data_IF_607859336146
#
_entry.id   IF_607859336146
#
_cell.length_a   1.000
_cell.length_b   1.000
_cell.length_c   1.000
_cell.angle_alpha   90.00
_cell.angle_beta   90.00
_cell.angle_gamma   90.00
#
_symmetry.space_group_name_H-M   'P 1'
#
loop_
_entity.id
_entity.type
_entity.pdbx_description
1 polymer ?
#
# COMPACT_ATOMS: atom_id res chain seq x y z
N UNK A 1 12.58 -4.98 -7.58
CA UNK A 1 12.55 -3.96 -9.00
C UNK A 1 14.18 -4.50 -9.20
N UNK A 2 14.80 -4.29 -10.22
CA UNK A 2 16.42 -4.67 -10.45
C UNK A 2 16.65 -2.86 -10.95
N UNK A 3 17.77 -2.24 -10.56
CA UNK A 3 18.60 -1.42 -11.02
C UNK A 3 19.58 -1.40 -12.03
N UNK A 4 18.48 -0.59 -13.50
CA UNK A 4 18.79 -0.58 -14.63
C UNK A 4 20.28 0.37 -15.14
N UNK A 5 21.59 -0.49 -15.41
CA UNK A 5 22.97 0.56 -15.90
C UNK A 5 22.28 1.28 -16.47
N UNK A 6 23.37 2.36 -16.34
CA UNK A 6 23.40 3.52 -17.26
C UNK A 6 23.62 3.24 -18.62
N UNK A 7 24.49 2.62 -19.09
CA UNK A 7 24.99 1.96 -20.33
C UNK A 7 23.85 1.13 -20.67
N UNK A 8 22.65 0.53 -20.04
CA UNK A 8 21.30 0.11 -21.15
C UNK A 8 20.69 1.21 -21.47
N UNK A 9 20.36 2.10 -20.25
CA UNK A 9 19.59 3.57 -20.67
C UNK A 9 20.28 4.21 -21.85
N UNK A 10 21.26 4.52 -21.73
CA UNK A 10 21.73 5.21 -23.26
C UNK A 10 21.39 4.30 -24.09
N UNK A 11 20.88 3.30 -24.26
CA UNK A 11 20.80 2.60 -25.44
C UNK A 11 19.16 2.93 -26.09
N UNK A 12 18.40 3.60 -25.43
CA UNK A 12 17.35 3.29 -25.09
C UNK A 12 16.46 4.82 -25.32
N UNK A 13 16.10 4.87 -26.87
CA UNK A 13 15.60 6.39 -26.97
C UNK A 13 14.71 6.94 -26.06
N UNK A 14 13.71 5.85 -25.15
CA UNK A 14 12.59 6.82 -24.22
C UNK A 14 12.68 5.72 -23.11
N UNK A 15 13.40 5.66 -22.13
CA UNK A 15 13.59 5.04 -21.23
C UNK A 15 12.58 5.23 -19.74
N UNK A 16 11.58 5.20 -20.37
CA UNK A 16 10.32 5.46 -19.33
C UNK A 16 10.14 4.70 -18.33
N UNK A 17 9.68 4.99 -17.38
CA UNK A 17 9.30 3.92 -16.03
C UNK A 17 7.61 4.24 -15.35
N UNK A 18 7.11 3.25 -15.07
CA UNK A 18 5.59 3.84 -14.33
C UNK A 18 6.32 3.84 -12.81
N UNK A 19 5.86 4.73 -12.18
CA UNK A 19 5.64 4.73 -10.65
C UNK A 19 4.51 5.02 -10.09
N UNK A 20 4.12 3.89 -9.20
CA UNK A 20 2.99 4.11 -8.46
C UNK A 20 3.07 4.68 -7.25
N UNK A 21 3.94 6.06 -7.26
CA UNK A 21 3.44 6.93 -6.21
C UNK A 21 3.48 8.49 -6.67
N UNK A 22 3.43 9.42 -5.95
CA UNK A 22 3.09 10.99 -6.77
C UNK A 22 4.85 11.38 -6.33
N UNK A 23 5.48 11.37 -7.54
CA UNK A 23 6.50 11.70 -7.17
C UNK A 23 6.53 13.26 -7.12
N UNK A 24 7.77 13.99 -6.81
CA UNK A 24 9.02 13.76 -5.72
C UNK A 24 8.41 13.03 -4.57
N UNK A 25 7.27 12.91 -3.57
CA UNK A 25 7.17 12.50 -2.87
C UNK A 25 6.90 10.63 -3.24
N UNK A 26 7.17 9.82 -1.70
CA UNK A 26 7.05 8.41 -1.78
C UNK A 26 7.49 7.23 -3.30
N UNK A 27 9.14 7.90 -3.00
CA UNK A 27 9.93 7.32 -4.07
C UNK A 27 10.46 5.84 -3.72
N UNK A 28 10.81 4.87 -4.33
CA UNK A 28 10.93 3.59 -3.75
C UNK A 28 9.92 2.64 -3.79
N UNK A 29 10.13 1.71 -2.83
CA UNK A 29 8.82 0.51 -2.61
C UNK A 29 7.83 0.88 -1.72
N UNK A 30 6.48 0.61 -2.03
CA UNK A 30 5.49 0.40 -1.33
C UNK A 30 4.89 1.66 -0.57
N UNK A 31 4.90 2.57 -1.67
CA UNK A 31 4.28 4.20 -1.95
C UNK A 31 2.65 4.01 -1.05
N UNK A 32 1.76 3.27 -1.84
CA UNK A 32 0.60 2.95 -0.91
C UNK A 32 0.52 2.65 0.86
N UNK A 33 1.59 1.79 1.22
CA UNK A 33 1.50 1.36 2.36
C UNK A 33 1.86 2.52 3.30
N UNK A 34 3.28 3.18 3.13
CA UNK A 34 3.50 4.77 3.13
C UNK A 34 2.39 5.68 3.43
N UNK A 35 1.89 6.14 2.85
CA UNK A 35 0.70 7.24 2.17
C UNK A 35 -0.04 6.56 3.33
N UNK A 36 -1.03 5.42 3.50
CA UNK A 36 -1.78 5.14 4.62
C UNK A 36 -1.59 5.24 6.06
N UNK A 37 0.06 4.99 6.36
CA UNK A 37 0.91 4.71 7.42
C UNK A 37 0.95 6.35 8.16
N UNK A 38 1.17 7.06 7.16
CA UNK A 38 1.12 8.92 7.49
C UNK A 38 -0.34 9.33 7.13
N UNK A 39 -1.11 8.82 7.30
CA UNK A 39 -2.78 9.56 7.24
C UNK A 39 -2.51 10.52 5.88
N UNK A 40 -2.26 9.80 4.66
CA UNK A 40 -2.64 10.73 3.67
C UNK A 40 -3.89 10.81 2.54
N UNK A 41 -4.35 12.03 2.51
CA UNK A 41 -5.72 11.70 2.43
C UNK A 41 -5.82 12.20 0.87
N UNK A 42 -4.37 11.82 -0.05
CA UNK A 42 -4.19 11.93 -1.43
C UNK A 42 -3.12 10.82 -1.34
N UNK A 43 -3.04 10.53 -2.70
CA UNK A 43 -2.04 9.68 -3.35
C UNK A 43 -2.24 10.29 -5.05
N UNK A 44 -1.07 9.45 -5.48
CA UNK A 44 -0.78 9.71 -7.03
C UNK A 44 0.07 8.50 -7.56
N UNK A 45 -0.11 8.74 -8.89
CA UNK A 45 1.05 8.32 -9.69
C UNK A 45 1.99 8.88 -10.76
N UNK A 46 3.09 8.29 -11.03
CA UNK A 46 3.51 9.36 -12.56
C UNK A 46 3.92 7.98 -13.18
N UNK A 47 4.18 8.52 -14.32
CA UNK A 47 5.22 8.09 -15.35
C UNK A 47 6.89 8.95 -15.78
N UNK A 48 7.79 8.20 -15.61
CA UNK A 48 8.84 9.68 -15.52
C UNK A 48 9.85 8.63 -16.43
N UNK A 49 11.12 10.08 -16.80
CA UNK A 49 12.16 9.38 -17.57
C UNK A 49 12.84 8.03 -16.27
N UNK A 50 13.92 7.56 -16.68
CA UNK A 50 14.61 6.87 -15.65
C UNK A 50 15.63 7.25 -16.20
N UNK A 51 16.04 7.12 -14.85
CA UNK A 51 18.33 7.79 -14.91
C UNK A 51 18.75 6.66 -14.41
N UNK A 52 19.62 6.57 -13.48
CA UNK A 52 20.83 5.76 -12.86
C UNK A 52 20.09 5.85 -11.20
N UNK A 53 19.33 6.83 -11.08
CA UNK A 53 19.18 7.05 -9.50
C UNK A 53 17.66 6.66 -9.50
N UNK A 54 17.20 5.75 -8.85
CA UNK A 54 15.76 5.33 -8.46
C UNK A 54 14.50 6.37 -8.89
N UNK A 55 13.78 6.60 -9.33
CA UNK A 55 13.09 7.32 -9.33
C UNK A 55 12.74 8.65 -9.30
N UNK A 56 13.88 9.53 -9.95
CA UNK A 56 14.89 10.43 -9.97
C UNK A 56 14.70 11.40 -10.89
N UNK A 57 14.32 10.93 -12.30
CA UNK A 57 14.34 11.37 -13.06
C UNK A 57 13.32 12.25 -14.01
N UNK A 58 13.07 13.34 -14.61
CA UNK A 58 11.46 14.24 -14.92
C UNK A 58 10.35 13.70 -15.45
N UNK A 59 9.24 14.06 -15.02
CA UNK A 59 7.61 13.52 -15.08
C UNK A 59 7.37 13.80 -16.16
N UNK A 60 6.91 12.72 -17.00
CA UNK A 60 6.01 13.37 -18.00
C UNK A 60 4.90 13.03 -17.91
N UNK A 61 3.70 12.72 -17.17
CA UNK A 61 2.85 12.48 -16.78
C UNK A 61 2.32 12.21 -15.19
N UNK A 62 1.55 13.06 -14.76
CA UNK A 62 1.52 12.51 -13.42
C UNK A 62 -0.52 12.63 -12.77
N UNK A 63 -0.83 12.06 -12.08
CA UNK A 63 -2.09 12.16 -11.49
C UNK A 63 -2.16 12.10 -10.15
N UNK A 64 -2.81 12.60 -9.59
CA UNK A 64 -3.38 12.16 -7.94
C UNK A 64 -4.49 12.11 -7.94
N UNK A 65 -5.12 11.21 -6.85
CA UNK A 65 -6.35 10.85 -6.55
C UNK A 65 -6.56 10.85 -4.85
N UNK A 66 -7.52 10.39 -4.53
CA UNK A 66 -7.97 10.97 -2.87
C UNK A 66 -8.01 8.94 -2.84
N UNK A 67 -7.68 9.31 -0.93
CA UNK A 67 -7.67 8.36 -0.65
C UNK A 67 -8.70 7.99 0.75
N UNK A 68 -9.64 7.06 -0.09
CA UNK A 68 -10.86 6.93 0.90
C UNK A 68 -10.72 6.09 2.27
N UNK A 69 -11.10 6.40 2.92
CA UNK A 69 -11.24 5.71 4.59
C UNK A 69 -11.28 3.91 4.20
N UNK A 70 -12.00 3.54 3.93
CA UNK A 70 -11.56 2.13 3.29
C UNK A 70 -10.89 1.80 2.31
N UNK A 71 -9.83 2.66 2.14
CA UNK A 71 -9.22 2.24 1.09
C UNK A 71 -7.58 1.09 1.47
N UNK A 72 -7.21 0.13 1.26
CA UNK A 72 -6.35 -0.20 1.71
C UNK A 72 -5.12 -0.41 0.46
N UNK A 73 -3.44 -0.91 1.41
CA UNK A 73 -2.76 -0.47 0.26
C UNK A 73 -2.91 -1.11 -1.38
N UNK A 74 -3.78 -2.36 -1.20
CA UNK A 74 -4.04 -3.06 -2.40
C UNK A 74 -4.76 -2.02 -3.30
N UNK A 75 -5.92 -1.53 -2.93
CA UNK A 75 -6.92 -0.75 -3.44
C UNK A 75 -6.20 0.77 -4.44
N UNK A 76 -5.12 1.04 -3.69
CA UNK A 76 -4.46 2.72 -3.75
C UNK A 76 -3.86 1.98 -4.69
N UNK A 77 -3.33 1.32 -4.77
CA UNK A 77 -1.98 -0.10 -5.82
C UNK A 77 -3.40 -0.16 -6.95
N UNK A 78 -4.62 -0.41 -7.05
CA UNK A 78 -4.80 -0.84 -8.18
C UNK A 78 -5.36 0.95 -9.09
N UNK A 79 -5.89 2.04 -8.13
CA UNK A 79 -5.99 2.96 -8.62
C UNK A 79 -5.14 3.41 -9.24
N UNK A 80 -3.68 3.34 -8.71
CA UNK A 80 -2.77 3.86 -9.38
C UNK A 80 -2.24 3.29 -10.89
N UNK A 81 -2.34 2.18 -10.65
CA UNK A 81 -2.78 1.11 -12.10
C UNK A 81 -3.22 1.62 -12.96
N UNK A 82 -5.25 1.65 -12.83
CA UNK A 82 -5.81 2.30 -13.82
C UNK A 82 -5.37 3.70 -14.22
N UNK A 83 -4.82 4.72 -13.38
CA UNK A 83 -4.84 6.11 -13.74
C UNK A 83 -3.53 5.80 -14.77
N UNK A 84 -2.57 4.80 -14.20
CA UNK A 84 -1.39 4.53 -14.80
C UNK A 84 -1.12 4.43 -16.28
N UNK A 85 -2.41 3.35 -16.58
CA UNK A 85 -2.82 2.99 -17.97
C UNK A 85 -3.57 4.02 -18.73
N UNK A 86 -4.51 4.65 -18.39
CA UNK A 86 -5.14 5.87 -18.79
C UNK A 86 -4.18 6.94 -19.18
N UNK A 87 -3.14 7.07 -18.08
CA UNK A 87 -2.33 8.43 -18.73
C UNK A 87 -1.18 7.47 -19.91
N UNK A 88 -1.21 6.04 -19.90
CA UNK A 88 -0.21 5.69 -20.58
C UNK A 88 -0.76 5.50 -22.63
N UNK A 89 -1.81 5.32 -22.26
CA UNK A 89 -2.79 5.45 -23.78
C UNK A 89 -2.86 6.83 -24.05
N UNK A 90 -3.23 7.93 -23.77
CA UNK A 90 -3.61 8.87 -23.87
C UNK A 90 -1.89 10.17 -23.76
N UNK A 91 -1.21 10.18 -23.06
CA UNK A 91 -0.41 10.85 -22.92
C UNK A 91 0.86 10.08 -23.47
N UNK A 92 1.37 8.81 -23.01
CA UNK A 92 2.86 8.77 -23.04
C UNK A 92 2.98 7.95 -24.26
N UNK A 93 2.18 7.28 -24.96
CA UNK A 93 1.75 6.80 -26.14
C UNK A 93 1.71 7.74 -27.74
N UNK A 94 1.10 9.08 -27.55
CA UNK A 94 0.81 10.09 -28.18
C UNK A 94 2.52 10.99 -28.37
N UNK A 95 3.20 11.47 -27.03
CA UNK A 95 4.23 11.40 -26.82
C UNK A 95 5.37 10.89 -28.08
N UNK A 96 5.04 9.12 -27.31
CA UNK A 96 6.21 8.44 -28.21
C UNK A 96 6.11 8.86 -29.92
N UNK A 97 4.44 8.30 -30.49
CA UNK A 97 4.18 8.48 -32.28
C UNK A 97 4.53 9.76 -32.51
N UNK A 98 4.59 11.14 -31.56
CA UNK A 98 4.77 12.15 -32.38
C UNK A 98 6.41 12.92 -32.10
N UNK A 99 7.39 11.78 -32.07
CA UNK A 99 8.87 11.76 -31.33
C UNK A 99 8.74 13.06 -30.37
N UNK A 100 7.70 13.82 -29.37
CA UNK A 100 7.86 14.87 -29.08
C UNK A 100 7.62 14.44 -27.53
N UNK A 101 8.58 14.02 -26.84
CA UNK A 101 8.58 14.19 -24.90
C UNK A 101 8.66 15.68 -24.74
N UNK A 102 7.37 15.59 -23.31
CA UNK A 102 7.51 16.90 -22.93
C UNK A 102 7.55 16.16 -21.74
N UNK A 103 8.93 17.11 -21.00
CA UNK A 103 9.47 16.69 -19.09
C UNK A 103 8.33 18.04 -18.56
N UNK A 104 7.80 17.32 -17.40
CA UNK A 104 7.57 18.35 -16.28
C UNK A 104 9.22 18.26 -15.42
N UNK A 105 10.33 19.17 -15.54
CA UNK A 105 11.30 19.52 -14.60
C UNK A 105 11.11 19.13 -13.01
N UNK A 106 11.40 17.83 -13.07
CA UNK A 106 11.40 17.43 -11.75
C UNK A 106 12.68 18.84 -10.62
N UNK A 107 12.20 19.23 -9.87
CA UNK A 107 12.76 20.26 -8.63
C UNK A 107 13.80 18.85 -8.23
N UNK A 108 15.16 18.44 -8.05
CA UNK A 108 15.64 17.38 -8.22
C UNK A 108 15.92 17.25 -6.84
N UNK A 109 14.98 17.15 -5.63
CA UNK A 109 14.92 17.25 -4.20
C UNK A 109 13.91 15.71 -4.28
N UNK A 110 14.02 14.60 -4.09
CA UNK A 110 13.31 13.64 -3.46
C UNK A 110 12.78 13.93 -2.48
N UNK A 111 11.21 13.99 -1.95
CA UNK A 111 10.95 14.62 -0.81
C UNK A 111 11.28 13.46 0.51
N UNK A 112 10.34 12.51 -0.14
CA UNK A 112 11.22 11.09 0.47
C UNK A 112 10.76 9.69 0.04
N UNK A 113 11.96 9.03 -0.03
CA UNK A 113 11.81 7.97 -0.47
C UNK A 113 11.66 6.59 0.61
N UNK A 114 11.11 5.41 0.24
CA UNK A 114 10.89 4.38 0.91
C UNK A 114 12.03 3.12 0.51
N UNK A 115 12.88 2.90 0.82
CA UNK A 115 13.87 1.48 0.57
C UNK A 115 13.27 0.26 1.66
N UNK A 116 14.35 -0.72 1.63
CA UNK A 116 14.49 -2.28 2.32
C UNK A 116 14.25 -1.68 3.85
N UNK A 117 15.33 -0.40 3.97
CA UNK A 117 15.44 -0.39 5.40
C UNK A 117 14.68 0.45 6.28
N UNK A 118 13.39 0.58 5.41
CA UNK A 118 12.22 1.45 6.44
C UNK A 118 11.02 0.62 6.45
N UNK A 119 11.29 -0.77 6.32
CA UNK A 119 10.86 -1.87 7.57
C UNK A 119 10.14 -2.14 8.01
N UNK A 120 11.64 -1.76 9.25
CA UNK A 120 12.04 -1.66 10.40
C UNK A 120 11.04 -0.65 11.22
N UNK A 121 9.96 0.41 10.30
CA UNK A 121 9.48 1.67 10.80
C UNK A 121 7.97 0.89 11.16
N UNK A 122 7.98 0.01 10.20
CA UNK A 122 6.44 -0.50 10.18
C UNK A 122 5.78 -1.12 11.82
N UNK A 123 5.07 -0.06 12.25
CA UNK A 123 4.05 0.22 13.86
C UNK A 123 4.14 -1.41 14.20
N UNK A 124 4.53 -1.70 14.95
CA UNK A 124 4.55 -3.10 15.96
C UNK A 124 5.13 -4.32 15.21
N UNK A 125 5.48 -4.08 14.01
CA UNK A 125 6.01 -4.90 12.35
C UNK A 125 4.79 -5.66 12.11
N UNK A 126 3.71 -4.88 12.15
CA UNK A 126 2.76 -5.48 11.35
C UNK A 126 1.51 -6.19 12.39
N UNK A 127 1.91 -6.49 13.72
CA UNK A 127 0.96 -6.96 14.46
C UNK A 127 -0.21 -5.85 15.01
N UNK A 128 -1.33 -6.31 15.44
CA UNK A 128 -2.11 -5.34 15.72
C UNK A 128 -1.95 -5.53 16.97
N UNK A 129 -2.57 -4.69 17.75
CA UNK A 129 -2.73 -4.52 19.16
C UNK A 129 -4.01 -3.79 19.45
N UNK A 130 -5.26 -4.48 20.09
CA UNK A 130 -6.24 -4.09 20.78
C UNK A 130 -6.37 -3.22 22.30
N UNK A 131 -5.08 -3.45 23.02
CA UNK A 131 -4.51 -2.22 23.83
C UNK A 131 -4.64 -0.54 23.62
N UNK A 132 -4.20 -0.63 21.93
CA UNK A 132 -4.33 0.24 21.31
C UNK A 132 -5.78 0.75 20.89
N UNK A 133 -6.11 1.94 20.19
CA UNK A 133 -7.60 2.27 19.41
C UNK A 133 -7.36 1.44 18.19
N UNK A 134 -8.97 1.50 17.91
CA UNK A 134 -9.47 0.69 16.72
C UNK A 134 -9.06 1.51 15.42
N UNK A 135 -9.29 2.80 15.49
CA UNK A 135 -8.25 3.65 14.37
C UNK A 135 -6.74 3.16 14.06
N UNK A 136 -5.91 2.68 15.19
CA UNK A 136 -4.95 2.29 14.93
C UNK A 136 -4.42 1.32 13.99
N UNK A 137 -5.20 0.36 14.95
CA UNK A 137 -5.42 -1.13 14.03
C UNK A 137 -5.78 -1.10 12.55
N UNK A 138 -7.03 -0.21 12.64
CA UNK A 138 -7.82 -0.69 11.41
C UNK A 138 -6.81 -0.02 9.96
N UNK A 139 -5.92 1.32 10.51
CA UNK A 139 -4.78 2.05 9.51
C UNK A 139 -3.92 1.36 9.35
N UNK A 140 -3.67 0.31 10.64
CA UNK A 140 -2.50 -0.71 10.06
C UNK A 140 -3.12 -2.05 9.32
N UNK A 141 -3.64 -2.42 9.72
CA UNK A 141 -4.67 -3.57 8.71
C UNK A 141 -4.48 -2.77 7.16
N UNK A 142 -5.22 -2.29 6.66
CA UNK A 142 -5.34 -0.98 5.69
C UNK A 142 -3.97 -0.80 4.53
N UNK A 143 -2.73 -0.25 5.41
CA UNK A 143 -1.43 -0.59 5.16
C UNK A 143 -1.02 -1.37 4.72
N UNK A 144 -1.39 -2.81 5.68
CA UNK A 144 -0.91 -4.11 4.94
C UNK A 144 -1.44 -4.28 4.11
N UNK A 145 -2.58 -4.51 3.93
CA UNK A 145 -3.24 -5.19 3.01
C UNK A 145 -2.92 -5.05 1.35
N UNK A 146 -2.03 -5.96 1.29
CA UNK A 146 -1.49 -5.86 0.08
C UNK A 146 -2.29 -6.80 -1.13
N UNK A 147 -2.10 -6.56 -2.25
CA UNK A 147 -1.94 -8.05 -3.08
C UNK A 147 -1.35 -9.11 -2.96
N UNK A 148 -1.63 -10.34 -3.55
CA UNK A 148 -0.81 -11.56 -2.82
C UNK A 148 0.96 -11.52 -3.21
N UNK A 149 1.04 -11.03 -4.89
CA UNK A 149 2.27 -11.02 -4.95
C UNK A 149 2.78 -9.80 -4.49
N UNK A 150 2.33 -9.17 -3.82
CA UNK A 150 3.30 -7.83 -3.11
C UNK A 150 3.59 -8.45 -1.36
N UNK A 151 2.93 -9.84 -1.50
CA UNK A 151 2.92 -9.65 0.09
C UNK A 151 4.23 -10.29 0.61
N UNK A 152 4.74 -10.13 1.03
CA UNK A 152 5.72 -10.84 2.32
C UNK A 152 5.29 -10.68 3.60
N UNK A 153 5.89 -11.58 4.05
CA UNK A 153 5.87 -11.63 5.53
C UNK A 153 5.82 -10.34 6.79
N UNK A 154 6.90 -9.62 6.23
CA UNK A 154 6.65 -8.56 6.85
C UNK A 154 5.73 -7.43 6.34
N UNK A 155 4.93 -7.75 5.30
CA UNK A 155 3.40 -6.58 5.09
C UNK A 155 2.77 -7.36 5.09
N UNK A 156 2.48 -8.50 6.04
CA UNK A 156 1.11 -8.88 6.62
C UNK A 156 0.68 -8.31 7.80
N UNK A 157 -0.97 -7.77 7.55
CA UNK A 157 -1.03 -7.60 8.98
C UNK A 157 -1.88 -9.08 9.74
N UNK A 158 -1.29 -8.84 11.19
CA UNK A 158 -0.92 -10.40 11.84
C UNK A 158 -1.52 -9.69 13.40
N UNK A 159 -1.88 -10.50 13.67
CA UNK A 159 -2.32 -10.78 15.03
C UNK A 159 -1.97 -12.00 16.20
N UNK A 160 -1.55 -11.90 17.50
CA UNK A 160 -0.94 -13.10 18.03
C UNK A 160 -2.35 -13.21 18.89
N UNK A 161 -2.28 -15.04 19.10
CA UNK A 161 -3.42 -15.23 19.66
C UNK A 161 -2.70 -16.52 20.69
N UNK A 162 -2.83 -16.45 21.57
CA UNK A 162 -2.36 -18.18 22.27
C UNK A 162 -1.05 -18.44 21.96
N UNK A 163 0.06 -17.71 21.36
CA UNK A 163 1.28 -18.12 21.44
C UNK A 163 1.41 -17.77 19.98
N UNK A 164 0.51 -18.04 19.43
CA UNK A 164 0.67 -18.12 17.51
C UNK A 164 0.73 -16.68 16.57
N UNK A 165 1.16 -16.65 15.97
CA UNK A 165 1.09 -15.60 14.95
C UNK A 165 0.34 -15.67 13.98
N UNK A 166 -1.20 -15.11 13.59
CA UNK A 166 -1.89 -15.03 12.36
C UNK A 166 -1.95 -13.99 11.25
N UNK A 167 -1.73 -14.49 10.34
CA UNK A 167 -1.90 -13.49 9.01
C UNK A 167 -3.88 -12.95 9.15
N UNK A 168 -4.03 -11.56 8.82
CA UNK A 168 -5.39 -11.29 9.16
C UNK A 168 -5.96 -10.75 7.42
N UNK A 169 -6.45 -11.66 7.15
CA UNK A 169 -7.47 -11.31 5.89
C UNK A 169 -8.24 -10.15 5.50
N UNK A 170 -9.33 -9.93 6.66
CA UNK A 170 -10.02 -9.04 6.69
C UNK A 170 -10.33 -8.48 8.04
N UNK A 171 -10.83 -7.17 8.00
CA UNK A 171 -11.36 -6.46 9.48
C UNK A 171 -12.03 -5.51 9.30
N UNK A 172 -13.87 -6.31 9.52
CA UNK A 172 -14.69 -5.65 9.39
C UNK A 172 -15.33 -5.51 10.62
N UNK A 173 -16.21 -4.13 11.09
CA UNK A 173 -17.29 -4.23 11.87
C UNK A 173 -18.45 -5.39 11.66
N UNK A 174 -19.19 -5.77 12.95
CA UNK A 174 -20.13 -6.90 12.78
C UNK A 174 -21.49 -6.17 13.58
N UNK A 175 -22.62 -6.42 13.20
CA UNK A 175 -23.65 -6.17 13.48
C UNK A 175 -24.11 -6.81 14.81
N UNK A 176 -24.67 -6.49 15.90
CA UNK A 176 -24.87 -7.37 17.24
C UNK A 176 -25.23 -8.21 17.10
N UNK A 177 -27.05 -8.93 16.32
CA UNK A 177 -27.20 -9.95 15.69
C UNK A 177 -26.32 -10.66 15.42
N UNK A 178 -25.46 -10.34 14.55
CA UNK A 178 -24.19 -11.74 14.08
C UNK A 178 -23.24 -11.93 15.87
N UNK A 179 -23.95 -12.28 16.62
CA UNK A 179 -22.60 -12.61 17.89
C UNK A 179 -22.99 -13.04 18.85
N UNK A 180 -23.81 -14.37 18.10
CA UNK A 180 -24.38 -15.58 18.80
C UNK A 180 -23.07 -16.28 19.98
N UNK A 181 -21.52 -15.53 19.51
CA UNK A 181 -20.21 -16.43 19.89
C UNK A 181 -19.66 -15.77 21.16
N UNK A 182 -20.47 -14.88 21.86
CA UNK A 182 -19.38 -13.96 22.43
C UNK A 182 -19.43 -14.51 23.92
N UNK A 183 -18.49 -15.18 24.23
CA UNK A 183 -18.99 -15.71 25.87
C UNK A 183 -18.81 -14.39 26.71
N UNK A 184 -20.01 -14.67 27.62
CA UNK A 184 -20.13 -13.62 28.97
C UNK A 184 -18.45 -12.91 29.34
N UNK A 185 -18.43 -12.06 29.68
CA UNK A 185 -17.66 -10.99 29.89
C UNK A 185 -15.61 -11.30 29.12
N UNK A 186 -15.73 -11.98 28.34
CA UNK A 186 -14.28 -12.04 27.13
C UNK A 186 -14.76 -10.70 26.05
N UNK A 187 -13.71 -9.39 25.83
CA UNK A 187 -13.79 -8.58 24.97
C UNK A 187 -13.25 -9.58 23.35
N UNK A 188 -12.53 -10.36 23.55
CA UNK A 188 -11.77 -11.22 22.48
C UNK A 188 -12.24 -12.84 22.42
N UNK A 189 -12.70 -13.34 21.21
CA UNK A 189 -12.85 -14.41 21.20
C UNK A 189 -12.66 -15.12 19.76
N UNK A 190 -12.74 -16.30 19.86
CA UNK A 190 -11.84 -16.98 18.82
C UNK A 190 -13.08 -18.27 18.23
N UNK A 191 -13.15 -18.24 17.11
CA UNK A 191 -14.68 -19.21 16.20
C UNK A 191 -14.16 -18.88 14.63
N UNK A 192 -14.24 -20.01 14.30
CA UNK A 192 -14.49 -20.70 12.86
C UNK A 192 -13.31 -19.63 12.38
N UNK A 193 -11.94 -19.86 12.40
CA UNK A 193 -11.06 -19.23 12.09
C UNK A 193 -11.14 -17.29 11.79
N UNK A 194 -11.82 -16.91 12.38
CA UNK A 194 -11.94 -15.54 13.17
C UNK A 194 -11.71 -15.29 14.09
N UNK A 195 -10.88 -13.88 14.43
CA UNK A 195 -11.27 -13.61 16.09
C UNK A 195 -12.22 -12.23 16.26
N UNK A 196 -12.84 -12.08 16.89
CA UNK A 196 -14.11 -11.28 17.46
C UNK A 196 -13.72 -10.64 17.98
N UNK A 197 -13.65 -9.34 18.31
CA UNK A 197 -13.07 -8.47 19.30
C UNK A 197 -14.54 -7.33 19.59
N UNK A 198 -14.78 -6.98 20.94
CA UNK A 198 -15.67 -6.28 21.53
C UNK A 198 -14.65 -4.66 22.02
N UNK A 199 -15.03 -4.09 21.43
CA UNK A 199 -14.27 -2.49 21.96
C UNK A 199 -15.22 -1.36 21.69
N UNK A 200 -15.74 0.01 22.70
CA UNK A 200 -16.65 0.67 22.62
C UNK A 200 -18.44 0.41 21.81
N UNK A 201 -18.08 -0.91 22.86
CA UNK A 201 -20.22 -1.00 22.35
C UNK A 201 -20.06 -1.45 21.07
N UNK A 202 -18.72 -1.66 20.00
CA UNK A 202 -18.83 -2.24 18.57
C UNK A 202 -17.92 -3.57 18.74
N UNK A 203 -18.71 -3.99 17.62
CA UNK A 203 -18.22 -5.30 17.24
C UNK A 203 -17.36 -5.48 16.20
N UNK A 204 -16.18 -6.42 15.79
CA UNK A 204 -15.46 -6.52 15.17
C UNK A 204 -14.88 -8.07 14.55
N UNK A 205 -15.07 -8.41 13.53
CA UNK A 205 -14.75 -9.76 13.19
C UNK A 205 -13.00 -9.49 12.33
N UNK A 206 -12.03 -10.28 12.60
CA UNK A 206 -10.64 -10.39 11.86
C UNK A 206 -11.01 -11.72 11.36
N UNK A 207 -10.54 -12.06 9.60
CA UNK A 207 -11.07 -13.11 9.49
C UNK A 207 -9.32 -13.69 9.01
N UNK A 208 -9.68 -14.49 9.35
CA UNK A 208 -7.33 -15.18 9.42
C UNK A 208 -7.43 -15.89 8.02
N UNK A 209 -5.93 -15.79 8.09
CA UNK A 209 -5.81 -16.74 6.14
C UNK A 209 -5.63 -18.03 6.89
N UNK A 210 -6.59 -18.63 6.15
CA UNK A 210 -6.16 -20.29 5.55
C UNK A 210 -4.82 -20.63 5.98
N UNK A 211 -4.47 -21.52 6.66
CA UNK A 211 -3.35 -22.11 6.52
C UNK A 211 -3.43 -23.10 5.43
N UNK A 212 -3.17 -22.84 4.23
CA UNK A 212 -2.75 -24.08 3.47
C UNK A 212 -2.03 -25.14 3.64
N UNK A 213 -2.56 -26.45 4.39
CA UNK A 213 -1.42 -27.70 4.83
C UNK A 213 -1.23 -27.83 3.43
#
# INVERSE_FOLDING_TARGET
>A
GRIIDQNVLDKVDYPINFHDGPLPKYGGLYSSTWAILKNENTHGCCWHLMTSKIDSGDILSSKDFRIEDTDTAYTVDLKSLIYGFEMYETHILRMIRQNSIRVKKKNNKIISYFGKKDFSKIPNKGLLNFKKSLKYNYKLFRALSLSKEKTSLLFQPKISWKNKIMAVNNFNEISVDSIKFFEKNKNITYNNNSIFVRKNNKYYQLKLKKKKF
#
